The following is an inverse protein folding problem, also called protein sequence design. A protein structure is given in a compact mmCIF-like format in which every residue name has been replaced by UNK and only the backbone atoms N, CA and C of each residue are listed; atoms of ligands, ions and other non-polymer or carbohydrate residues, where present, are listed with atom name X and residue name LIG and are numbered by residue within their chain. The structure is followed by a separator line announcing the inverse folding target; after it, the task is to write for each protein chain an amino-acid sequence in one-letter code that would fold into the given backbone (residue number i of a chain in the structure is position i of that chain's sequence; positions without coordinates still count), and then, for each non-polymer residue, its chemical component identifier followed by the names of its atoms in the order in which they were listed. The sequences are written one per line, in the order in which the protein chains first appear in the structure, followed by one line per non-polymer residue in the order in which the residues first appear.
data_IF_108882727633
#
_entry.id   IF_108882727633
#
_cell.length_a   1.000
_cell.length_b   1.000
_cell.length_c   1.000
_cell.angle_alpha   90.00
_cell.angle_beta   90.00
_cell.angle_gamma   90.00
#
_symmetry.space_group_name_H-M   'P 1'
#
loop_
_entity.id
_entity.type
_entity.pdbx_description
1 polymer ?
#
# COMPACT_ATOMS: atom_id res chain seq x y z
N UNK A 1 0.70 -7.61 -9.31
CA UNK A 1 0.55 -7.79 -10.79
C UNK A 1 1.03 -6.77 -11.19
N UNK A 2 2.07 -6.27 -12.53
CA UNK A 2 2.07 -4.56 -13.24
C UNK A 2 2.51 -5.37 -14.35
N UNK A 3 2.41 -4.53 -15.43
CA UNK A 3 2.41 -4.81 -16.79
C UNK A 3 3.18 -3.26 -16.98
N UNK A 4 4.44 -4.05 -17.74
CA UNK A 4 5.57 -2.79 -17.97
C UNK A 4 6.06 -3.20 -19.45
N UNK A 5 6.86 -2.31 -20.16
CA UNK A 5 7.61 -2.32 -21.66
C UNK A 5 8.76 -2.75 -21.18
N UNK A 6 8.75 -4.30 -22.01
CA UNK A 6 10.24 -4.84 -22.28
C UNK A 6 11.26 -4.64 -23.05
N UNK A 7 12.03 -4.06 -23.39
CA UNK A 7 12.85 -3.63 -24.39
C UNK A 7 13.86 -4.36 -25.16
N UNK A 8 13.98 -4.36 -26.53
CA UNK A 8 13.99 -5.28 -27.10
C UNK A 8 15.08 -4.64 -28.58
N UNK A 9 16.38 -5.27 -28.82
CA UNK A 9 17.18 -4.83 -29.83
C UNK A 9 16.27 -4.86 -31.25
N UNK A 10 17.17 -4.20 -32.46
CA UNK A 10 16.71 -4.25 -33.26
C UNK A 10 16.37 -5.92 -34.08
N UNK A 11 17.66 -6.59 -33.76
CA UNK A 11 17.90 -8.35 -33.69
C UNK A 11 16.97 -8.64 -33.12
N UNK A 12 16.06 -8.25 -32.29
CA UNK A 12 14.76 -9.23 -31.35
C UNK A 12 15.69 -10.13 -29.98
N UNK A 13 17.01 -9.52 -29.74
CA UNK A 13 17.34 -9.63 -28.21
C UNK A 13 16.70 -8.65 -27.12
N UNK A 14 16.52 -9.52 -26.36
CA UNK A 14 15.74 -8.88 -25.07
C UNK A 14 16.68 -8.13 -24.22
N UNK A 15 16.58 -6.71 -23.71
CA UNK A 15 17.80 -5.87 -23.34
C UNK A 15 17.13 -6.00 -21.35
N UNK A 16 16.11 -5.83 -21.55
CA UNK A 16 15.50 -5.06 -19.88
C UNK A 16 14.32 -4.58 -19.76
N UNK A 17 13.72 -3.85 -18.62
CA UNK A 17 12.56 -3.46 -18.78
C UNK A 17 12.80 -1.63 -19.12
N UNK A 18 11.69 -1.04 -19.75
CA UNK A 18 11.93 0.42 -19.84
C UNK A 18 11.94 1.18 -18.58
N UNK A 19 13.09 2.36 -18.69
CA UNK A 19 12.67 3.45 -17.67
C UNK A 19 13.02 4.77 -17.79
N UNK A 20 12.41 5.79 -17.77
CA UNK A 20 12.36 7.20 -18.06
C UNK A 20 13.10 8.18 -16.64
N UNK A 21 13.91 8.70 -16.91
CA UNK A 21 14.44 9.86 -15.75
C UNK A 21 13.56 10.94 -15.65
N UNK A 22 13.25 11.37 -14.71
CA UNK A 22 12.55 12.41 -14.36
C UNK A 22 12.19 13.38 -15.00
N UNK A 23 13.10 13.97 -16.03
CA UNK A 23 12.30 14.61 -17.30
C UNK A 23 11.34 13.97 -18.27
N UNK A 24 11.50 13.27 -18.21
CA UNK A 24 10.79 12.08 -19.53
C UNK A 24 11.64 11.71 -20.63
N UNK A 25 12.58 12.87 -20.88
CA UNK A 25 13.52 13.11 -21.88
C UNK A 25 14.44 12.02 -22.33
N UNK A 26 15.07 11.58 -21.16
CA UNK A 26 16.07 10.62 -21.43
C UNK A 26 15.01 8.55 -21.20
N UNK A 27 15.90 7.93 -21.91
CA UNK A 27 15.08 6.39 -21.81
C UNK A 27 16.26 5.63 -21.29
N UNK A 28 16.41 4.24 -20.99
CA UNK A 28 16.94 3.91 -20.50
C UNK A 28 16.08 2.07 -20.29
N UNK A 29 17.17 1.85 -20.01
CA UNK A 29 16.66 0.38 -19.71
C UNK A 29 17.52 -0.39 -18.14
N UNK A 30 16.78 -1.58 -17.44
CA UNK A 30 17.05 -2.08 -16.23
C UNK A 30 16.63 -3.67 -16.39
N UNK A 31 17.56 -4.72 -15.52
CA UNK A 31 16.73 -5.52 -15.10
C UNK A 31 16.94 -5.94 -13.56
N UNK A 32 17.62 -4.52 -12.75
CA UNK A 32 17.72 -4.78 -11.14
C UNK A 32 17.29 -3.74 -10.79
N UNK A 33 16.80 -2.88 -11.05
CA UNK A 33 15.97 -1.88 -10.37
C UNK A 33 14.82 -1.45 -10.62
N UNK A 34 13.44 -2.61 -10.66
CA UNK A 34 12.27 -2.26 -11.52
C UNK A 34 11.25 -1.73 -11.14
N UNK A 35 11.36 -0.55 -9.98
CA UNK A 35 10.78 0.03 -9.37
C UNK A 35 10.62 1.59 -10.23
N UNK A 36 12.06 1.63 -10.56
CA UNK A 36 12.05 2.84 -11.33
C UNK A 36 11.40 2.76 -13.15
N UNK A 37 11.18 1.43 -13.33
CA UNK A 37 10.62 1.33 -14.51
C UNK A 37 9.28 1.73 -14.42
N UNK A 38 8.86 2.09 -15.96
CA UNK A 38 7.08 2.21 -16.03
C UNK A 38 6.60 1.44 -16.01
N UNK A 39 5.73 1.08 -15.70
CA UNK A 39 4.36 0.22 -14.44
C UNK A 39 3.26 0.68 -14.69
N UNK A 40 2.32 -0.29 -15.32
CA UNK A 40 1.05 -0.03 -15.16
C UNK A 40 -0.13 -1.21 -14.30
N UNK A 41 -1.12 -1.12 -13.65
CA UNK A 41 -1.83 -2.03 -13.10
C UNK A 41 -2.36 -2.86 -14.08
N UNK A 42 -3.08 -2.48 -15.08
CA UNK A 42 -3.65 -3.15 -16.57
C UNK A 42 -2.80 -2.89 -17.78
N UNK A 43 -3.25 -4.13 -18.15
CA UNK A 43 -2.63 -4.30 -19.72
C UNK A 43 -3.32 -3.46 -20.88
N UNK A 44 -4.29 -2.69 -20.82
CA UNK A 44 -5.10 -1.23 -21.36
C UNK A 44 -4.38 0.34 -20.82
N UNK A 45 -4.22 -0.28 -19.85
CA UNK A 45 -2.86 1.27 -19.24
C UNK A 45 -2.04 1.31 -20.34
N UNK A 46 -1.23 0.23 -20.05
CA UNK A 46 0.32 0.41 -20.60
C UNK A 46 -0.33 0.74 -21.84
N UNK A 47 -1.02 -0.15 -23.08
CA UNK A 47 -1.49 0.02 -24.01
C UNK A 47 -1.53 1.28 -24.33
N UNK A 48 -2.39 2.48 -24.25
CA UNK A 48 -2.67 3.96 -23.98
C UNK A 48 -1.42 4.46 -23.90
N UNK A 49 -0.40 4.22 -23.88
CA UNK A 49 1.04 5.22 -24.11
C UNK A 49 1.89 4.46 -24.61
N UNK A 50 1.59 3.20 -24.85
CA UNK A 50 2.47 2.34 -26.46
C UNK A 50 3.46 2.56 -27.10
N UNK A 51 2.49 3.70 -27.78
CA UNK A 51 3.09 4.13 -29.39
C UNK A 51 4.01 5.72 -28.77
N UNK A 52 3.60 6.23 -28.12
CA UNK A 52 4.80 7.14 -27.61
C UNK A 52 5.84 6.90 -26.93
N UNK A 53 6.00 5.71 -26.14
CA UNK A 53 7.06 5.28 -25.51
C UNK A 53 7.91 4.50 -26.41
N UNK A 54 7.54 3.28 -27.50
CA UNK A 54 8.02 2.65 -28.38
C UNK A 54 8.25 3.65 -29.49
N UNK A 55 8.18 4.41 -29.64
CA UNK A 55 8.27 5.78 -31.18
C UNK A 55 10.12 5.96 -30.58
N UNK A 56 9.90 6.90 -29.24
CA UNK A 56 11.25 7.72 -28.30
C UNK A 56 11.92 6.21 -28.13
N UNK A 57 12.02 4.99 -27.92
CA UNK A 57 12.77 3.97 -27.81
C UNK A 57 13.53 3.38 -29.14
N UNK A 58 12.72 3.54 -29.69
CA UNK A 58 13.06 3.79 -31.35
C UNK A 58 14.04 4.37 -31.76
N UNK A 59 13.48 5.50 -31.98
CA UNK A 59 14.72 6.46 -31.72
C UNK A 59 16.34 6.64 -30.91
N UNK A 60 15.61 6.47 -29.58
CA UNK A 60 17.15 6.01 -29.11
C UNK A 60 17.82 4.57 -29.16
N UNK A 61 17.32 3.42 -29.21
CA UNK A 61 17.81 2.18 -29.64
C UNK A 61 18.24 2.32 -30.83
N UNK A 62 18.37 2.92 -31.84
CA UNK A 62 18.72 3.10 -33.50
C UNK A 62 17.76 1.81 -34.17
N UNK A 63 16.20 1.46 -33.41
CA UNK A 63 15.41 0.45 -34.21
C UNK A 63 15.04 -0.61 -33.99
N UNK A 64 15.70 -0.26 -32.32
CA UNK A 64 14.81 -1.26 -30.57
C UNK A 64 13.88 -0.98 -30.63
N UNK A 65 13.15 -2.04 -30.12
CA UNK A 65 11.13 -1.93 -29.83
C UNK A 65 10.51 -2.57 -28.64
N UNK A 66 9.79 -2.15 -27.91
CA UNK A 66 9.12 -2.41 -26.90
C UNK A 66 8.17 -3.32 -27.09
N UNK A 67 7.77 -4.58 -26.28
CA UNK A 67 6.50 -4.94 -26.15
C UNK A 67 5.77 -4.86 -24.88
N UNK A 68 4.61 -5.09 -24.84
CA UNK A 68 4.19 -5.29 -23.28
C UNK A 68 4.13 -6.48 -22.72
N UNK A 69 4.27 -6.65 -21.53
CA UNK A 69 4.80 -7.77 -20.53
C UNK A 69 4.21 -7.77 -19.63
N UNK A 70 4.03 -9.12 -19.10
CA UNK A 70 4.31 -8.56 -17.02
C UNK A 70 5.56 -8.72 -16.40
N UNK A 71 5.33 -8.19 -15.67
CA UNK A 71 6.51 -7.62 -14.68
C UNK A 71 6.82 -8.71 -13.83
N UNK A 72 8.51 -9.20 -13.70
CA UNK A 72 8.46 -9.46 -12.55
C UNK A 72 8.00 -9.23 -11.09
N UNK A 73 8.12 -9.85 -10.52
CA UNK A 73 7.47 -9.81 -8.73
C UNK A 73 8.13 -8.77 -7.83
N UNK A 74 7.82 -6.79 -8.16
CA UNK A 74 9.15 -6.16 -7.15
C UNK A 74 8.47 -6.62 -6.06
N UNK A 75 9.64 -7.24 -5.60
CA UNK A 75 9.73 -7.14 -3.62
C UNK A 75 9.79 -5.98 -3.35
N UNK A 76 8.35 -5.46 -3.12
CA UNK A 76 8.43 -3.97 -1.79
C UNK A 76 9.31 -4.43 -0.49
N UNK A 77 10.40 -3.77 -0.11
CA UNK A 77 10.80 -3.67 1.09
C UNK A 77 10.21 -3.39 1.78
N UNK A 78 9.27 -3.88 2.61
CA UNK A 78 8.11 -3.89 3.28
C UNK A 78 8.24 -2.93 4.44
N UNK A 79 9.12 -1.56 4.47
CA UNK A 79 8.92 -0.63 5.28
C UNK A 79 8.94 0.59 4.51
N UNK A 80 7.82 1.22 4.72
CA UNK A 80 8.03 2.47 3.74
C UNK A 80 9.10 3.32 4.64
N UNK A 81 9.49 4.61 4.30
CA UNK A 81 10.41 5.86 4.31
C UNK A 81 9.83 6.04 5.49
N UNK A 82 8.43 6.32 6.06
CA UNK A 82 7.65 6.60 6.74
C UNK A 82 7.21 5.58 8.70
N UNK A 83 7.51 4.28 8.11
CA UNK A 83 7.97 2.82 9.16
C UNK A 83 9.17 3.11 9.33
N UNK A 84 10.25 3.43 8.56
CA UNK A 84 11.74 3.19 9.56
C UNK A 84 12.06 4.64 10.37
N UNK A 85 11.19 5.81 9.95
CA UNK A 85 11.66 6.58 10.51
C UNK A 85 10.91 6.49 11.84
N UNK A 86 9.73 5.75 11.73
CA UNK A 86 8.69 6.37 13.32
C UNK A 86 9.47 4.78 13.58
N UNK A 87 10.18 3.51 13.44
CA UNK A 87 10.78 2.79 13.89
C UNK A 87 12.27 3.26 14.67
N UNK A 88 12.85 4.16 13.83
CA UNK A 88 14.16 4.88 14.48
C UNK A 88 13.28 6.02 15.69
N UNK A 89 12.43 6.54 15.31
CA UNK A 89 12.14 7.80 16.41
C UNK A 89 11.22 7.81 17.15
N UNK A 90 11.08 6.57 17.72
CA UNK A 90 9.62 6.04 18.78
C UNK A 90 9.68 6.28 19.57
N UNK A 91 11.07 7.14 20.23
CA UNK A 91 10.52 8.11 21.08
C UNK A 91 9.81 9.27 21.33
N UNK A 92 10.06 9.84 20.02
CA UNK A 92 9.59 10.94 19.30
C UNK A 92 8.40 11.41 19.06
N UNK A 93 8.10 9.83 18.42
CA UNK A 93 6.13 9.72 18.39
C UNK A 93 5.12 9.53 19.84
N UNK A 94 6.28 9.24 20.67
CA UNK A 94 5.54 8.71 22.02
C UNK A 94 5.43 10.05 23.18
N UNK A 95 6.02 11.32 22.74
CA UNK A 95 6.24 12.46 23.24
C UNK A 95 5.57 13.12 22.61
N UNK A 96 5.84 13.09 21.12
CA UNK A 96 4.29 13.85 20.13
C UNK A 96 3.28 13.63 20.82
N UNK A 97 2.76 12.32 21.15
CA UNK A 97 1.57 11.71 21.51
C UNK A 97 0.93 12.34 22.86
N UNK A 98 2.01 11.81 23.75
CA UNK A 98 1.86 12.20 25.23
C UNK A 98 1.03 14.11 25.03
N UNK A 99 2.12 14.43 24.24
CA UNK A 99 1.37 16.11 23.98
C UNK A 99 0.13 16.58 22.84
N UNK A 100 -0.50 15.43 22.34
CA UNK A 100 -1.01 15.65 22.00
C UNK A 100 -2.44 15.12 22.71
N UNK A 101 -2.09 14.08 23.18
CA UNK A 101 -3.44 13.56 24.22
C UNK A 101 -3.64 14.44 25.84
N UNK A 102 -2.18 15.41 25.83
CA UNK A 102 -2.71 16.43 26.83
C UNK A 102 -3.13 17.79 26.65
N UNK A 103 -3.21 17.94 25.24
CA UNK A 103 -3.86 19.34 24.90
C UNK A 103 -5.11 18.43 24.03
N UNK A 104 -5.47 17.40 23.55
CA UNK A 104 -6.61 16.47 23.49
C UNK A 104 -6.59 15.49 24.31
N UNK A 105 -7.67 15.33 25.48
CA UNK A 105 -7.66 14.54 26.60
C UNK A 105 -9.16 13.67 25.58
N UNK A 106 -8.78 13.08 24.34
CA UNK A 106 -9.19 12.05 23.51
C UNK A 106 -9.32 10.83 24.66
N UNK A 107 -10.33 10.45 25.73
CA UNK A 107 -10.03 9.20 26.14
C UNK A 107 -9.56 7.94 25.39
N UNK A 108 -8.40 7.78 25.18
CA UNK A 108 -8.41 6.71 24.02
C UNK A 108 -8.28 5.35 25.01
N UNK A 109 -9.60 5.05 24.64
CA UNK A 109 -9.62 3.68 25.33
C UNK A 109 -8.42 2.50 24.81
N UNK A 110 -7.58 1.85 25.57
CA UNK A 110 -6.79 1.07 25.23
C UNK A 110 -7.09 -0.14 26.03
N UNK A 111 -8.03 -1.21 25.60
CA UNK A 111 -8.21 -2.23 26.46
C UNK A 111 -7.10 -3.24 26.86
N UNK A 112 -6.90 -3.66 27.67
CA UNK A 112 -6.06 -5.30 28.09
C UNK A 112 -6.38 -6.21 26.93
N UNK A 113 -4.72 -6.96 26.78
CA UNK A 113 -5.30 -8.49 25.56
C UNK A 113 -6.52 -9.17 26.11
N UNK A 114 -6.34 -9.74 27.10
CA UNK A 114 -7.59 -10.38 27.49
C UNK A 114 -8.79 -9.71 27.30
N UNK A 115 -9.05 -8.64 27.60
CA UNK A 115 -10.38 -8.15 26.98
C UNK A 115 -10.57 -8.08 26.29
N UNK A 116 -10.06 -7.68 24.95
CA UNK A 116 -9.70 -8.02 23.34
C UNK A 116 -10.05 -9.30 22.55
N UNK A 117 -9.38 -10.29 24.00
CA UNK A 117 -9.88 -12.06 23.12
C UNK A 117 -11.51 -12.14 23.54
N UNK A 118 -11.58 -11.60 25.35
CA UNK A 118 -13.35 -12.08 25.57
C UNK A 118 -13.99 -10.81 24.97
N UNK A 119 -13.45 -9.83 24.34
CA UNK A 119 -14.80 -8.90 23.09
C UNK A 119 -14.78 -9.70 21.69
N UNK A 120 -13.56 -10.66 21.48
CA UNK A 120 -14.07 -11.00 20.11
C UNK A 120 -14.89 -12.55 20.00
N UNK A 121 -14.53 -12.89 21.05
CA UNK A 121 -15.76 -14.43 21.66
C UNK A 121 -17.35 -13.71 21.89
N UNK A 122 -17.20 -12.76 22.71
CA UNK A 122 -18.48 -12.15 22.41
C UNK A 122 -19.14 -11.78 21.21
N UNK A 123 -18.79 -11.57 20.04
CA UNK A 123 -19.08 -10.95 18.96
C UNK A 123 -20.09 -11.58 17.95
N UNK A 124 -21.37 -11.52 17.62
CA UNK A 124 -22.29 -12.03 16.91
C UNK A 124 -21.99 -11.87 15.31
N UNK A 125 -22.90 -12.78 14.67
CA UNK A 125 -22.68 -13.06 13.79
C UNK A 125 -24.04 -12.31 13.15
N UNK A 126 -23.82 -11.51 12.14
CA UNK A 126 -25.32 -11.06 11.29
C UNK A 126 -26.17 -12.13 10.45
N UNK A 127 -27.59 -11.72 10.25
CA UNK A 127 -27.94 -12.35 9.32
C UNK A 127 -27.56 -13.11 8.28
N UNK A 128 -26.49 -12.38 7.06
CA UNK A 128 -25.61 -12.72 6.50
C UNK A 128 -24.33 -13.25 6.43
N UNK A 129 -24.28 -13.85 7.85
CA UNK A 129 -23.28 -14.55 7.99
C UNK A 129 -21.66 -13.85 8.45
N UNK A 130 -21.80 -12.51 8.25
CA UNK A 130 -20.67 -11.42 8.96
C UNK A 130 -20.67 -11.45 10.09
N UNK A 131 -19.22 -11.34 10.58
CA UNK A 131 -19.23 -11.19 12.07
C UNK A 131 -19.12 -9.32 12.40
N UNK A 132 -19.83 -8.94 13.57
CA UNK A 132 -20.20 -7.63 14.46
C UNK A 132 -19.22 -6.85 14.19
N UNK A 133 -19.53 -5.22 13.12
CA UNK A 133 -18.25 -4.53 13.56
C UNK A 133 -17.75 -4.12 15.27
N UNK A 134 -16.68 -3.96 14.92
CA UNK A 134 -15.84 -3.56 16.20
C UNK A 134 -16.78 -2.05 17.17
N UNK A 135 -17.40 -0.96 16.03
CA UNK A 135 -18.07 -0.05 16.41
C UNK A 135 -19.50 -0.36 17.07
N UNK A 136 -20.11 -1.23 16.73
CA UNK A 136 -21.54 -2.09 16.94
C UNK A 136 -21.44 -2.85 18.13
N UNK A 137 -20.31 -3.27 18.52
CA UNK A 137 -19.83 -4.38 19.66
C UNK A 137 -19.48 -3.39 20.62
N UNK A 138 -18.62 -2.51 20.96
CA UNK A 138 -18.53 -1.60 21.87
C UNK A 138 -19.78 -0.81 22.39
N UNK A 139 -20.38 0.09 21.64
CA UNK A 139 -21.57 0.03 21.74
C UNK A 139 -22.64 -0.74 22.08
N UNK A 140 -22.77 -1.74 21.51
CA UNK A 140 -23.55 -2.77 22.42
C UNK A 140 -23.63 -3.01 23.91
N UNK A 141 -21.89 -3.01 24.33
CA UNK A 141 -21.40 -3.24 25.66
C UNK A 141 -21.90 -2.05 26.77
N UNK A 142 -21.37 -0.89 25.93
CA UNK A 142 -20.97 0.16 26.42
C UNK A 142 -22.97 0.57 27.26
N UNK A 143 -23.80 0.16 26.11
CA UNK A 143 -25.03 0.31 26.81
C UNK A 143 -25.61 -0.40 28.01
N UNK A 144 -25.18 -1.71 27.62
CA UNK A 144 -25.30 -2.96 28.82
C UNK A 144 -25.10 -2.15 29.86
N UNK A 145 -23.79 -1.94 30.11
CA UNK A 145 -23.08 -1.39 31.22
C UNK A 145 -23.90 -0.16 31.86
N UNK A 146 -23.91 1.02 30.74
CA UNK A 146 -25.04 2.33 31.20
C UNK A 146 -26.38 1.43 31.76
N UNK A 147 -27.06 0.57 31.30
CA UNK A 147 -28.33 0.49 31.70
C UNK A 147 -27.80 -0.48 33.26
N UNK A 148 -26.74 -1.46 32.90
CA UNK A 148 -26.64 -1.92 34.65
C UNK A 148 -26.15 -1.08 35.78
N UNK A 149 -25.43 0.40 35.79
CA UNK A 149 -25.24 1.59 36.45
C UNK A 149 -26.48 2.00 36.74
N UNK A 150 -28.02 1.73 35.63
CA UNK A 150 -28.96 2.67 36.15
C UNK A 150 -29.65 2.16 36.66
N UNK A 151 -29.59 0.67 36.65
CA UNK A 151 -30.81 -0.56 37.52
C UNK A 151 -30.09 -0.57 38.74
N UNK A 152 -28.71 0.67 39.22
CA UNK A 152 -29.33 0.39 40.83
C UNK A 152 -28.38 -1.04 41.09
N UNK A 153 -27.09 -0.96 41.69
CA UNK A 153 -27.51 -1.22 43.26
C UNK A 153 -28.08 -0.34 44.23
#
# INVERSE_FOLDING_TARGET
MYYGYRCYTKENEPLGWLYTFDSNLEYAWTNKNLHWCKRWKTEKGAKKHFDYYNNNWQFKSKGGYLKIELMPKILENKNSSQQRWNEANRDALYQAQENYNQKRPIMSFRPKAELLEWLKEERWTDDNGEPETDASLLNRKLEKLKNLEQQGF
#
